data_IF_497890428980
#
_entry.id   IF_497890428980
#
_cell.length_a   1.000
_cell.length_b   1.000
_cell.length_c   1.000
_cell.angle_alpha   90.00
_cell.angle_beta   90.00
_cell.angle_gamma   90.00
#
_symmetry.space_group_name_H-M   'P 1'
#
loop_
_entity.id
_entity.type
_entity.pdbx_description
1 polymer ?
#
# COMPACT_ATOMS: atom_id res chain seq x y z
N UNK A 1 40.96 30.24 -31.08
CA UNK A 1 40.32 28.76 -31.11
C UNK A 1 40.18 28.23 -29.20
N UNK A 2 39.43 29.12 -28.66
CA UNK A 2 39.12 28.81 -27.21
C UNK A 2 37.66 28.60 -26.82
N UNK A 3 36.90 29.02 -27.53
CA UNK A 3 35.83 29.85 -26.89
C UNK A 3 34.37 28.47 -26.93
N UNK A 4 34.49 27.72 -27.55
CA UNK A 4 33.67 26.73 -27.74
C UNK A 4 32.81 24.90 -26.84
N UNK A 5 34.49 25.27 -25.69
CA UNK A 5 34.37 24.01 -25.45
C UNK A 5 33.48 24.12 -23.93
N UNK A 6 33.27 25.74 -23.59
CA UNK A 6 32.25 25.95 -22.32
C UNK A 6 31.38 25.66 -22.96
N UNK A 7 30.28 26.01 -23.92
CA UNK A 7 29.09 25.57 -24.58
C UNK A 7 28.87 23.94 -24.52
N UNK A 8 29.81 23.18 -25.00
CA UNK A 8 29.63 21.63 -24.88
C UNK A 8 29.71 21.25 -23.29
N UNK A 9 30.45 21.97 -22.68
CA UNK A 9 29.97 20.91 -20.96
C UNK A 9 28.86 21.27 -20.40
N UNK A 10 28.57 22.56 -20.75
CA UNK A 10 27.55 22.73 -20.24
C UNK A 10 26.25 22.36 -20.88
N UNK A 11 26.12 21.69 -22.09
CA UNK A 11 24.91 20.80 -22.75
C UNK A 11 25.51 19.56 -22.04
N UNK A 12 26.65 18.43 -22.17
CA UNK A 12 26.38 17.47 -21.34
C UNK A 12 26.34 17.67 -19.88
N UNK A 13 26.44 18.44 -19.24
CA UNK A 13 25.76 18.42 -17.47
C UNK A 13 24.75 18.39 -17.99
N UNK A 14 23.62 19.21 -18.66
CA UNK A 14 22.30 19.37 -18.45
C UNK A 14 21.71 17.95 -19.17
N UNK A 15 22.38 17.17 -20.20
CA UNK A 15 21.78 16.04 -20.64
C UNK A 15 21.98 14.52 -19.27
N UNK A 16 23.32 14.64 -18.48
CA UNK A 16 23.53 13.94 -17.50
C UNK A 16 22.73 14.09 -16.44
N UNK A 17 21.93 15.87 -16.25
CA UNK A 17 21.49 15.93 -15.04
C UNK A 17 19.77 15.54 -15.64
N UNK A 18 19.57 15.43 -16.52
CA UNK A 18 18.05 14.74 -17.06
C UNK A 18 17.83 13.70 -16.77
N UNK A 19 18.40 12.78 -17.38
CA UNK A 19 18.84 11.20 -16.98
C UNK A 19 18.96 10.86 -15.99
N UNK A 20 19.14 11.65 -14.88
CA UNK A 20 18.82 11.49 -13.25
C UNK A 20 17.85 10.93 -12.60
N UNK A 21 16.64 11.61 -13.57
CA UNK A 21 15.31 11.96 -12.94
C UNK A 21 14.48 10.78 -12.80
N UNK A 22 14.60 10.01 -13.85
CA UNK A 22 13.76 8.47 -14.21
C UNK A 22 14.23 7.40 -14.08
N UNK A 23 14.87 7.29 -12.51
CA UNK A 23 15.37 5.99 -11.77
C UNK A 23 14.38 5.83 -10.84
N UNK A 24 13.26 6.65 -10.76
CA UNK A 24 12.37 6.21 -9.36
C UNK A 24 11.75 5.33 -8.95
N UNK A 25 11.86 4.43 -9.96
CA UNK A 25 10.82 3.26 -9.10
C UNK A 25 10.67 2.06 -10.46
N UNK A 26 11.01 2.08 -11.58
CA UNK A 26 11.65 1.02 -12.64
C UNK A 26 12.86 0.14 -11.97
N UNK A 27 13.76 0.48 -10.85
CA UNK A 27 14.72 -0.31 -10.48
C UNK A 27 14.12 -0.79 -9.03
N UNK A 28 12.96 -0.96 -8.45
CA UNK A 28 12.42 -1.27 -6.82
C UNK A 28 12.56 -2.81 -7.51
N UNK A 29 13.26 -3.77 -6.94
CA UNK A 29 13.43 -5.20 -7.29
C UNK A 29 12.56 -5.71 -6.66
N UNK A 30 10.98 -5.94 -6.97
CA UNK A 30 10.05 -6.92 -6.27
C UNK A 30 10.51 -8.12 -5.99
N UNK A 31 11.75 -8.99 -5.70
CA UNK A 31 11.59 -9.88 -4.99
C UNK A 31 12.17 -9.37 -3.41
N UNK A 32 13.25 -8.32 -3.93
CA UNK A 32 13.81 -7.29 -2.18
C UNK A 32 12.52 -6.95 -1.66
N UNK A 33 11.42 -6.14 -1.80
CA UNK A 33 10.40 -6.01 -1.53
C UNK A 33 9.68 -6.90 -0.53
N UNK A 34 9.33 -8.10 -1.61
CA UNK A 34 8.66 -9.32 -0.95
C UNK A 34 9.39 -9.92 0.40
N UNK A 35 10.93 -10.06 0.13
CA UNK A 35 11.74 -10.69 1.60
C UNK A 35 11.66 -9.45 2.47
N UNK A 36 11.72 -7.84 2.08
CA UNK A 36 12.18 -6.73 3.30
C UNK A 36 10.43 -7.28 4.23
N UNK A 37 9.20 -7.31 3.09
CA UNK A 37 7.59 -7.60 4.10
C UNK A 37 7.65 -8.72 4.48
N UNK A 38 8.21 -9.40 3.96
CA UNK A 38 7.79 -11.34 4.71
C UNK A 38 9.13 -11.10 6.22
N UNK A 39 10.33 -10.45 6.33
CA UNK A 39 11.08 -10.03 7.30
C UNK A 39 10.53 -9.15 8.24
N UNK A 40 9.94 -8.33 7.84
CA UNK A 40 8.79 -7.40 8.58
C UNK A 40 7.47 -8.13 9.31
N UNK A 41 6.47 -9.24 8.37
CA UNK A 41 5.85 -9.39 8.56
C UNK A 41 6.34 -10.55 10.00
N UNK A 42 7.56 -11.27 9.84
CA UNK A 42 8.06 -12.25 10.82
C UNK A 42 8.26 -11.30 12.53
N UNK A 43 9.25 -10.22 12.12
CA UNK A 43 9.30 -9.50 13.20
C UNK A 43 7.85 -8.87 14.40
N UNK A 44 6.93 -8.35 13.46
CA UNK A 44 5.84 -8.27 13.72
C UNK A 44 4.78 -9.40 14.58
N UNK A 45 5.23 -10.41 13.69
CA UNK A 45 3.95 -11.37 14.52
C UNK A 45 4.65 -12.15 16.17
N UNK A 46 6.11 -11.77 15.66
CA UNK A 46 7.29 -12.05 17.47
C UNK A 46 6.60 -11.13 18.16
N UNK A 47 6.41 -9.61 17.72
CA UNK A 47 6.25 -8.32 18.56
C UNK A 47 5.11 -8.73 19.08
N UNK A 48 3.81 -9.05 18.05
CA UNK A 48 2.58 -9.23 18.61
C UNK A 48 2.33 -10.24 19.84
N UNK A 49 3.15 -11.90 19.56
CA UNK A 49 3.16 -12.68 20.44
C UNK A 49 3.38 -12.09 21.76
N UNK A 50 4.43 -11.34 21.83
CA UNK A 50 4.98 -10.61 23.12
C UNK A 50 3.96 -9.81 23.59
N UNK A 51 3.09 -9.44 23.08
CA UNK A 51 2.27 -8.24 24.02
C UNK A 51 2.43 -7.14 23.60
N UNK A 52 3.44 -6.68 22.35
CA UNK A 52 4.40 -5.28 22.27
C UNK A 52 3.25 -4.76 21.19
N UNK A 53 2.24 -5.01 21.34
CA UNK A 53 1.65 -4.34 20.36
C UNK A 53 0.03 -3.81 20.31
N UNK A 54 -0.13 -2.74 20.22
CA UNK A 54 -1.65 -2.09 20.85
C UNK A 54 -2.47 -2.32 19.18
N UNK A 55 -3.98 -2.33 19.79
CA UNK A 55 -4.63 -2.35 18.55
C UNK A 55 -5.78 -1.68 18.89
N UNK A 56 -5.99 -0.94 17.72
CA UNK A 56 -6.81 0.38 17.73
C UNK A 56 -8.05 0.23 16.36
N UNK A 57 -9.45 -0.18 16.78
CA UNK A 57 -10.19 -0.29 15.79
C UNK A 57 -10.96 0.97 15.90
N UNK A 58 -11.32 1.53 14.55
CA UNK A 58 -12.47 2.13 14.58
C UNK A 58 -13.57 1.47 13.33
N UNK A 59 -15.04 1.78 13.13
CA UNK A 59 -16.05 2.24 11.90
C UNK A 59 -15.20 3.41 11.05
N UNK A 60 -15.07 3.02 9.80
CA UNK A 60 -15.28 4.03 8.77
C UNK A 60 -16.08 5.31 8.65
N UNK A 61 -16.02 6.59 8.79
CA UNK A 61 -17.32 7.29 8.75
C UNK A 61 -17.28 8.05 6.93
N UNK A 62 -16.41 7.56 5.86
CA UNK A 62 -16.00 8.18 4.80
C UNK A 62 -16.41 7.17 3.80
N UNK A 63 -16.55 5.64 3.98
CA UNK A 63 -17.03 4.44 3.40
C UNK A 63 -17.23 3.39 4.42
N UNK A 64 -18.09 2.42 3.84
CA UNK A 64 -18.79 1.67 4.62
C UNK A 64 -17.79 0.31 5.01
N UNK A 65 -17.20 0.45 6.39
CA UNK A 65 -16.47 -0.62 6.57
C UNK A 65 -15.51 -0.20 7.92
N UNK A 66 -14.23 -0.45 7.62
CA UNK A 66 -13.68 -1.15 9.14
C UNK A 66 -12.02 -0.43 8.83
N UNK A 67 -11.49 -0.28 9.67
CA UNK A 67 -9.88 -0.01 9.90
C UNK A 67 -9.22 -0.39 11.28
N UNK A 68 -8.09 -0.70 10.98
CA UNK A 68 -7.82 -1.22 12.48
C UNK A 68 -6.50 -1.01 12.35
N UNK A 69 -6.04 -0.16 13.45
CA UNK A 69 -4.32 0.13 13.27
C UNK A 69 -3.46 -0.65 14.61
N UNK A 70 -2.05 -1.08 14.06
CA UNK A 70 -1.24 -1.71 15.28
C UNK A 70 -0.12 -1.26 15.06
N UNK A 71 0.30 -0.81 16.82
CA UNK A 71 1.15 0.40 16.76
C UNK A 71 1.93 -0.52 18.04
N UNK A 72 3.15 -0.11 18.10
CA UNK A 72 4.29 -0.51 18.43
C UNK A 72 4.45 0.09 19.71
N UNK A 73 5.66 -0.03 20.70
CA UNK A 73 5.99 0.22 22.06
C UNK A 73 6.29 1.51 21.79
N UNK A 74 6.65 2.06 20.36
CA UNK A 74 7.32 3.35 20.63
C UNK A 74 5.95 4.49 19.82
N UNK A 75 4.81 3.59 19.95
CA UNK A 75 4.10 4.40 19.52
C UNK A 75 3.91 4.87 18.24
N UNK A 76 4.47 4.11 17.57
CA UNK A 76 4.93 4.18 15.99
C UNK A 76 3.45 3.22 15.21
N UNK A 77 3.10 3.30 14.17
CA UNK A 77 1.67 2.85 13.47
C UNK A 77 2.91 2.27 12.25
N UNK A 78 3.19 0.82 13.13
CA UNK A 78 4.11 -0.32 12.52
C UNK A 78 2.88 -1.13 11.01
N UNK A 79 1.84 -1.20 11.19
CA UNK A 79 0.37 -2.15 10.26
C UNK A 79 -0.82 -1.36 10.43
N UNK A 80 -1.48 -1.43 9.44
CA UNK A 80 -2.79 -1.17 9.26
C UNK A 80 -3.73 -2.05 8.73
N UNK A 81 -5.14 -2.55 8.42
CA UNK A 81 -5.56 -3.49 8.41
C UNK A 81 -7.33 -2.74 7.73
N UNK A 82 -7.71 -2.48 6.63
CA UNK A 82 -9.06 -1.97 6.09
C UNK A 82 -9.65 -3.38 6.13
N UNK A 83 -10.83 -3.06 6.17
CA UNK A 83 -12.29 -3.59 5.67
C UNK A 83 -13.36 -3.39 4.95
N UNK A 84 -13.63 -2.99 3.48
CA UNK A 84 -14.52 -2.59 2.95
C UNK A 84 -15.79 -3.09 2.33
N UNK A 85 -16.94 -2.43 2.71
CA UNK A 85 -17.99 -3.69 2.40
C UNK A 85 -18.47 -2.88 1.11
N UNK A 86 -19.14 -3.90 0.45
CA UNK A 86 -19.84 -3.52 -1.08
C UNK A 86 -20.93 -4.41 -1.30
N UNK A 87 -21.47 -3.93 -2.04
CA UNK A 87 -23.07 -4.90 -2.03
C UNK A 87 -22.68 -6.37 -3.86
N UNK A 88 -21.92 -6.08 -3.95
CA UNK A 88 -21.34 -7.29 -4.84
C UNK A 88 -19.75 -8.00 -4.27
N UNK A 89 -19.53 -7.70 -3.05
CA UNK A 89 -18.20 -7.84 -2.21
C UNK A 89 -17.94 -7.67 -1.41
N UNK A 90 -16.65 -7.72 -0.96
CA UNK A 90 -15.71 -7.01 0.10
C UNK A 90 -14.28 -7.03 -0.48
N UNK A 91 -13.79 -5.98 -0.15
CA UNK A 91 -12.20 -5.98 -0.23
C UNK A 91 -11.38 -6.05 1.47
N UNK A 92 -10.38 -6.70 1.67
CA UNK A 92 -9.59 -6.50 2.42
C UNK A 92 -8.21 -6.26 2.37
N UNK A 93 -7.54 -5.14 3.10
CA UNK A 93 -5.97 -4.47 2.45
C UNK A 93 -5.46 -4.80 3.89
N UNK A 94 -4.23 -4.94 3.75
CA UNK A 94 -3.32 -4.81 5.18
C UNK A 94 -1.96 -4.27 4.19
N UNK A 95 -2.05 -2.92 4.44
CA UNK A 95 -0.92 -1.92 4.98
C UNK A 95 0.31 -2.08 5.84
N UNK A 96 1.38 -2.89 5.29
CA UNK A 96 2.49 -3.20 6.03
C UNK A 96 3.38 -1.46 5.90
N UNK A 97 4.16 -1.29 7.01
CA UNK A 97 4.38 0.68 6.69
C UNK A 97 6.33 0.25 7.28
N UNK A 98 6.67 0.27 6.07
CA UNK A 98 8.22 0.15 6.04
C UNK A 98 8.93 1.71 5.70
N UNK A 99 10.17 1.56 6.10
CA UNK A 99 10.65 2.72 6.13
C UNK A 99 10.36 3.51 5.15
N UNK A 100 10.65 3.19 3.96
CA UNK A 100 10.76 4.08 3.06
C UNK A 100 9.40 3.92 1.74
N UNK A 101 8.82 2.85 1.77
CA UNK A 101 7.28 2.97 1.03
C UNK A 101 6.25 2.00 1.88
N UNK A 102 5.20 2.11 1.89
CA UNK A 102 3.77 1.33 2.56
C UNK A 102 3.42 0.23 1.36
N UNK A 103 3.50 -1.10 1.72
CA UNK A 103 3.29 -1.98 0.68
C UNK A 103 1.83 -2.77 1.34
N UNK A 104 1.33 -2.55 0.43
CA UNK A 104 -0.05 -3.07 0.89
C UNK A 104 -0.99 -4.26 -0.11
N UNK A 105 -1.54 -5.12 0.72
CA UNK A 105 -1.76 -6.42 -0.11
C UNK A 105 -3.44 -6.21 -0.47
N UNK A 106 -4.23 -6.56 -1.36
CA UNK A 106 -5.44 -6.47 -1.48
C UNK A 106 -6.36 -8.10 -1.45
N UNK A 107 -6.54 -8.31 -0.80
CA UNK A 107 -7.79 -9.49 -1.25
C UNK A 107 -9.17 -8.79 -1.15
N UNK A 108 -9.85 -8.78 -2.37
CA UNK A 108 -11.31 -8.63 -3.54
C UNK A 108 -11.88 -9.91 -3.14
N UNK A 109 -13.23 -9.90 -2.74
CA UNK A 109 -13.93 -11.22 -2.75
C UNK A 109 -14.89 -10.74 -3.50
N UNK A 110 -15.92 -11.40 -4.32
CA UNK A 110 -16.67 -11.35 -5.07
C UNK A 110 -17.72 -12.06 -5.03
N UNK A 111 -19.12 -11.82 -4.65
CA UNK A 111 -20.07 -12.08 -4.25
C UNK A 111 -21.13 -12.82 -5.29
N UNK A 112 -21.97 -14.28 -5.58
CA UNK A 112 -22.67 -14.62 -6.44
C UNK A 112 -24.11 -14.01 -6.61
N UNK A 113 -24.14 -13.41 -5.98
CA UNK A 113 -25.30 -12.28 -6.05
C UNK A 113 -25.45 -10.98 -5.27
N UNK A 114 -25.78 -10.07 -5.01
CA UNK A 114 -26.00 -8.55 -4.11
C UNK A 114 -26.11 -8.66 -2.59
N UNK A 115 -25.75 -8.89 -1.71
CA UNK A 115 -26.01 -8.66 -0.28
C UNK A 115 -27.19 -8.71 -0.13
N UNK A 116 -27.85 -7.50 -0.71
CA UNK A 116 -29.26 -6.46 -0.56
C UNK A 116 -30.66 -7.50 -0.78
N UNK A 117 -29.81 -8.38 -1.91
CA UNK A 117 -31.11 -8.94 -2.54
C UNK A 117 -31.86 -10.56 -1.35
N UNK A 118 -31.06 -10.85 -0.51
CA UNK A 118 -31.10 -11.77 0.30
C UNK A 118 -30.40 -11.77 1.80
N UNK A 119 -30.74 -11.45 2.81
CA UNK A 119 -29.63 -11.32 3.97
C UNK A 119 -29.81 -12.39 4.89
N UNK A 120 -31.04 -13.52 4.72
CA UNK A 120 -30.96 -14.44 5.17
C UNK A 120 -30.53 -15.95 5.00
N UNK A 121 -29.67 -15.64 3.33
CA UNK A 121 -28.86 -16.67 2.74
C UNK A 121 -27.14 -16.44 3.11
N UNK A 122 -26.69 -17.61 3.37
CA UNK A 122 -24.76 -17.81 3.17
C UNK A 122 -24.37 -17.03 2.07
N UNK A 123 -23.55 -15.80 2.19
CA UNK A 123 -22.90 -15.23 1.04
C UNK A 123 -21.91 -16.18 0.46
N UNK A 124 -22.15 -16.88 -1.03
CA UNK A 124 -21.28 -17.76 -1.37
C UNK A 124 -20.41 -16.83 -2.10
N UNK A 125 -19.16 -16.50 -2.05
CA UNK A 125 -18.23 -15.96 -2.40
C UNK A 125 -17.96 -16.96 -4.47
N UNK A 126 -18.17 -15.96 -5.08
CA UNK A 126 -17.91 -16.41 -6.47
C UNK A 126 -16.20 -16.37 -6.68
N UNK A 127 -15.50 -15.58 -6.78
CA UNK A 127 -13.92 -16.13 -6.37
C UNK A 127 -13.37 -15.19 -5.74
N UNK A 128 -11.91 -14.95 -5.91
CA UNK A 128 -11.06 -14.17 -5.02
C UNK A 128 -9.93 -13.54 -5.99
N UNK A 129 -9.76 -12.44 -5.61
CA UNK A 129 -8.43 -11.63 -6.80
C UNK A 129 -7.68 -11.39 -5.39
N UNK A 130 -6.35 -11.42 -5.72
CA UNK A 130 -5.19 -10.91 -5.04
C UNK A 130 -4.15 -9.61 -5.41
N UNK A 131 -4.54 -8.37 -5.55
CA UNK A 131 -3.67 -7.20 -5.96
C UNK A 131 -2.92 -6.95 -5.37
N UNK A 132 -1.55 -6.33 -5.27
CA UNK A 132 -0.35 -6.24 -4.55
C UNK A 132 0.15 -4.80 -4.93
N UNK A 133 0.34 -3.99 -3.83
CA UNK A 133 0.50 -2.33 -4.53
C UNK A 133 1.62 -1.63 -3.43
N UNK A 134 2.65 -0.77 -4.00
CA UNK A 134 3.63 0.02 -2.92
C UNK A 134 3.05 0.97 -3.00
N UNK A 135 2.90 1.93 -1.84
CA UNK A 135 2.69 3.64 -1.81
C UNK A 135 3.81 4.13 -1.63
N UNK A 136 4.88 4.70 -2.51
CA UNK A 136 5.87 5.53 -2.21
C UNK A 136 5.76 6.82 -3.06
N UNK A 137 6.08 7.79 -1.98
CA UNK A 137 6.29 9.41 -2.15
C UNK A 137 4.53 9.48 -2.99
N UNK A 138 3.32 9.22 -2.66
CA UNK A 138 1.77 9.40 -2.36
C UNK A 138 1.62 9.36 -4.14
N UNK A 139 2.45 8.57 -4.43
CA UNK A 139 2.27 7.30 -5.53
C UNK A 139 1.80 6.17 -5.46
N UNK A 140 0.78 5.56 -6.04
CA UNK A 140 0.38 3.99 -6.15
C UNK A 140 0.96 3.49 -7.00
N UNK A 141 1.42 2.34 -6.70
CA UNK A 141 1.85 1.75 -7.67
C UNK A 141 1.28 -0.01 -7.39
N UNK A 142 1.03 -0.31 -8.56
CA UNK A 142 0.35 -2.11 -8.65
C UNK A 142 1.75 -3.22 -9.31
N UNK A 143 1.57 -4.16 -8.84
CA UNK A 143 2.09 -5.40 -9.18
C UNK A 143 1.34 -5.97 -10.35
N UNK A 144 2.02 -5.54 -11.34
CA UNK A 144 1.91 -6.41 -12.49
C UNK A 144 2.79 -6.72 -13.44
N UNK A 145 2.49 -8.18 -13.77
CA UNK A 145 3.39 -9.17 -14.26
C UNK A 145 4.99 -9.00 -14.15
N UNK A 146 5.33 -8.70 -12.71
CA UNK A 146 6.49 -8.84 -12.02
C UNK A 146 7.20 -7.67 -11.87
N UNK A 147 6.53 -6.80 -12.06
CA UNK A 147 7.04 -5.11 -12.01
C UNK A 147 5.98 -4.06 -10.99
N UNK A 148 6.28 -3.62 -10.81
CA UNK A 148 5.18 -2.65 -10.20
C UNK A 148 5.08 -1.42 -10.68
N UNK A 149 3.94 -0.82 -11.47
CA UNK A 149 3.08 -0.11 -12.38
C UNK A 149 2.61 0.95 -11.59
N UNK A 150 2.61 2.64 -11.74
CA UNK A 150 1.87 3.87 -11.65
C UNK A 150 0.07 2.88 -11.85
N UNK A 151 -0.07 3.22 -10.80
CA UNK A 151 -1.37 3.18 -10.96
C UNK A 151 -2.25 4.27 -10.59
N UNK A 152 -3.86 4.19 -11.41
CA UNK A 152 -4.98 5.45 -10.91
C UNK A 152 -5.79 5.05 -9.65
N UNK A 153 -5.64 3.64 -9.58
CA UNK A 153 -6.77 2.84 -8.43
C UNK A 153 -6.87 3.93 -6.96
N UNK A 154 -7.78 3.82 -6.48
CA UNK A 154 -8.36 4.07 -5.49
C UNK A 154 -8.42 3.54 -4.27
N UNK A 155 -7.39 3.44 -3.10
CA UNK A 155 -6.81 2.30 -2.36
C UNK A 155 -7.81 3.40 -1.44
N UNK A 156 -8.27 3.08 -0.24
CA UNK A 156 -9.21 3.73 1.22
C UNK A 156 -8.33 4.71 1.85
N UNK A 157 -6.84 4.26 1.87
CA UNK A 157 -5.94 5.05 2.56
C UNK A 157 -4.54 5.02 1.35
N UNK A 158 -4.08 6.61 1.39
CA UNK A 158 -2.55 6.37 0.31
C UNK A 158 -1.40 6.91 1.40
N UNK A 159 -1.74 7.46 2.53
CA UNK A 159 -0.97 7.82 3.00
C UNK A 159 -0.70 7.31 4.65
N UNK A 160 0.41 7.74 5.17
CA UNK A 160 0.16 7.69 6.72
C UNK A 160 -0.44 8.96 7.58
N UNK A 161 -0.54 9.74 7.22
CA UNK A 161 -1.22 11.03 7.57
C UNK A 161 -2.78 10.44 7.87
N UNK A 162 -3.13 10.30 5.94
CA UNK A 162 -5.00 9.22 6.25
C UNK A 162 -5.23 8.11 7.77
N UNK A 163 -3.92 7.16 7.46
CA UNK A 163 -4.20 6.27 8.42
C UNK A 163 -4.59 6.84 10.00
N UNK A 164 -3.18 8.01 10.21
CA UNK A 164 -3.67 9.12 11.50
C UNK A 164 -4.88 9.67 11.38
N UNK A 165 -5.54 10.11 10.62
CA UNK A 165 -6.75 11.05 10.41
C UNK A 165 -8.01 9.85 10.51
N UNK A 166 -7.98 9.23 9.85
CA UNK A 166 -9.17 8.03 9.94
C UNK A 166 -9.71 7.29 11.38
N UNK A 167 -8.58 7.53 12.06
CA UNK A 167 -8.70 6.90 13.75
C UNK A 167 -9.04 8.12 14.82
N UNK A 168 -8.29 9.33 14.34
CA UNK A 168 -8.92 10.75 15.38
C UNK A 168 -10.20 10.96 15.34
N UNK A 169 -10.95 10.85 14.51
CA UNK A 169 -12.28 11.41 14.43
C UNK A 169 -13.08 10.23 15.10
#
# INVERSE_FOLDING_TARGET
MKKNYRFLIIFICIFIAGCARLKDIDSINVKKIKKEVDEYYSGFSAQSILGNIKTVNKLSTEWDGEITKYIDKEDKVCRCSTVVFGEGGKSKMEYWILDKYIYVSELKEYYSYPIYMDYTRPVDILYRTLNEYIIYKDKVYLLEGGNFKKTEDKLPVKSLEEIDKAIEE
#
